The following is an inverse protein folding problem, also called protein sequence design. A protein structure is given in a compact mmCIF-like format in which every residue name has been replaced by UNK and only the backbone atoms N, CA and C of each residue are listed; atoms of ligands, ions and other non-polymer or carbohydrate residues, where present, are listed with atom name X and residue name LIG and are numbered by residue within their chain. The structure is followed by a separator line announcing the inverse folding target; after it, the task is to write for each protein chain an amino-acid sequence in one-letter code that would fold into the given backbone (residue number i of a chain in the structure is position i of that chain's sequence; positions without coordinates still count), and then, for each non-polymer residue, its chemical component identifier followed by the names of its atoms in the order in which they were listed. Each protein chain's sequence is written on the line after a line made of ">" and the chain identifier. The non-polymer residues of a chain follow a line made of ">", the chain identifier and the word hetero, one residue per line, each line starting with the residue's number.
data_IF_665495745177
#
_entry.id   IF_665495745177
#
_cell.length_a   1.000
_cell.length_b   1.000
_cell.length_c   1.000
_cell.angle_alpha   90.00
_cell.angle_beta   90.00
_cell.angle_gamma   90.00
#
_symmetry.space_group_name_H-M   'P 1'
#
loop_
_entity.id
_entity.type
_entity.pdbx_description
1 polymer ?
#
# COMPACT_ATOMS: atom_id res chain seq x y z
N UNK A 1 -11.50 -4.77 -1.21
CA UNK A 1 -12.89 -4.52 -1.86
C UNK A 1 -12.98 -2.88 -2.37
N UNK A 2 -13.46 -2.34 -3.58
CA UNK A 2 -13.32 -1.22 -4.38
C UNK A 2 -14.44 -0.40 -4.09
N UNK A 3 -13.57 1.30 -3.83
CA UNK A 3 -15.09 1.78 -3.33
C UNK A 3 -16.17 2.35 -4.27
N UNK A 4 -17.11 2.46 -3.82
CA UNK A 4 -18.38 3.07 -4.66
C UNK A 4 -18.25 4.08 -5.65
N UNK A 5 -17.61 5.20 -5.26
CA UNK A 5 -17.33 6.19 -6.29
C UNK A 5 -16.26 6.40 -7.27
N UNK A 6 -16.21 6.20 -8.49
CA UNK A 6 -15.83 5.82 -9.40
C UNK A 6 -14.20 7.07 -9.45
N UNK A 7 -14.82 8.41 -8.74
CA UNK A 7 -13.52 9.29 -8.86
C UNK A 7 -12.80 9.05 -8.01
N UNK A 8 -13.28 8.52 -6.62
CA UNK A 8 -12.53 8.16 -5.88
C UNK A 8 -11.39 6.61 -5.92
N UNK A 9 -12.02 5.83 -7.14
CA UNK A 9 -10.78 4.77 -7.83
C UNK A 9 -10.24 5.14 -8.09
N UNK A 10 -10.32 6.16 -9.25
CA UNK A 10 -9.83 6.82 -10.37
C UNK A 10 -8.47 7.44 -9.39
N UNK A 11 -8.61 8.21 -8.44
CA UNK A 11 -7.86 8.96 -7.43
C UNK A 11 -6.94 8.03 -6.70
N UNK A 12 -7.69 6.72 -6.38
CA UNK A 12 -6.60 5.88 -5.38
C UNK A 12 -5.55 5.35 -6.68
N UNK A 13 -5.83 5.06 -8.00
CA UNK A 13 -4.84 4.42 -8.74
C UNK A 13 -3.82 5.34 -9.36
N UNK A 14 -4.48 6.84 -9.75
CA UNK A 14 -3.14 7.82 -9.73
C UNK A 14 -2.06 7.64 -8.44
N UNK A 15 -2.73 7.84 -7.15
CA UNK A 15 -2.29 7.71 -5.84
C UNK A 15 -0.87 6.39 -5.87
N UNK A 16 -1.32 5.69 -6.49
CA UNK A 16 -0.58 4.57 -6.62
C UNK A 16 0.71 4.74 -7.44
N UNK A 17 0.26 4.96 -8.88
CA UNK A 17 1.28 5.48 -9.73
C UNK A 17 1.78 6.61 -9.28
N UNK A 18 1.75 7.45 -8.73
CA UNK A 18 2.33 8.52 -8.15
C UNK A 18 3.56 7.80 -6.76
N UNK A 19 3.09 6.98 -6.39
CA UNK A 19 4.03 6.12 -5.48
C UNK A 19 5.04 5.61 -5.97
N UNK A 20 4.93 4.93 -6.73
CA UNK A 20 5.34 4.16 -7.38
C UNK A 20 6.61 4.60 -8.66
N UNK A 21 6.62 5.27 -9.05
CA UNK A 21 7.27 6.70 -9.75
C UNK A 21 7.94 7.17 -8.69
N UNK A 22 7.53 7.58 -7.46
CA UNK A 22 8.65 8.20 -6.44
C UNK A 22 9.36 6.38 -5.78
N UNK A 23 9.05 5.91 -5.63
CA UNK A 23 10.07 4.52 -5.31
C UNK A 23 11.04 4.14 -6.21
N UNK A 24 10.74 4.48 -7.73
CA UNK A 24 11.76 4.15 -8.47
C UNK A 24 12.82 5.11 -8.20
N UNK A 25 12.64 6.76 -8.17
CA UNK A 25 13.63 7.91 -7.78
C UNK A 25 14.49 7.67 -6.79
N UNK A 26 13.76 6.35 -5.75
CA UNK A 26 14.83 6.64 -4.15
C UNK A 26 15.22 5.26 -3.81
N UNK A 27 14.41 4.33 -4.30
CA UNK A 27 14.53 2.60 -4.05
C UNK A 27 14.50 2.10 -3.01
N UNK A 28 13.00 2.93 -2.20
CA UNK A 28 12.51 2.86 -1.27
C UNK A 28 11.13 2.05 -1.69
N UNK A 29 10.84 0.76 -0.98
CA UNK A 29 9.11 0.75 -1.02
C UNK A 29 8.67 1.24 0.00
N UNK A 30 6.82 1.36 -0.20
CA UNK A 30 6.00 2.13 0.56
C UNK A 30 4.71 1.15 0.35
N UNK A 31 4.17 1.87 1.74
CA UNK A 31 2.37 1.21 2.12
C UNK A 31 1.81 2.17 1.86
N UNK A 32 0.80 2.34 1.19
CA UNK A 32 -0.03 3.03 1.12
C UNK A 32 -1.48 2.57 2.10
N UNK A 33 -2.31 3.39 2.82
CA UNK A 33 -3.60 3.08 3.64
C UNK A 33 -4.52 4.23 3.62
N UNK A 34 -5.58 3.84 3.04
CA UNK A 34 -6.61 4.96 2.84
C UNK A 34 -7.45 4.53 3.65
N UNK A 35 -8.42 5.41 4.82
CA UNK A 35 -9.40 4.63 5.45
C UNK A 35 -10.05 5.53 5.73
N UNK A 36 -11.90 5.56 5.56
CA UNK A 36 -12.40 6.26 5.39
C UNK A 36 -13.61 6.14 6.37
N UNK A 37 -14.47 6.95 7.00
CA UNK A 37 -15.28 7.00 7.99
C UNK A 37 -16.42 6.36 7.79
N UNK A 38 -16.85 5.11 7.64
CA UNK A 38 -17.80 4.83 7.04
C UNK A 38 -17.76 3.08 6.40
N UNK A 39 -16.31 2.54 6.53
CA UNK A 39 -15.68 0.99 6.79
C UNK A 39 -15.06 1.08 5.48
N UNK A 40 -14.92 1.92 4.66
CA UNK A 40 -13.79 1.74 3.23
C UNK A 40 -12.69 1.31 3.96
N UNK A 41 -11.73 0.46 3.67
CA UNK A 41 -10.35 0.66 3.68
C UNK A 41 -9.72 0.33 2.75
N UNK A 42 -8.59 0.74 2.14
CA UNK A 42 -7.82 0.98 0.81
C UNK A 42 -6.36 0.13 1.44
N UNK A 43 -5.33 -0.63 0.79
CA UNK A 43 -4.54 -1.38 1.55
C UNK A 43 -3.75 -1.05 -0.29
N UNK A 44 -2.33 -0.73 -0.45
CA UNK A 44 -1.42 -1.88 -1.01
C UNK A 44 0.14 -1.32 -1.04
N UNK A 45 1.04 -2.24 -1.17
CA UNK A 45 2.33 -2.30 -1.02
C UNK A 45 3.16 -1.98 -2.55
N UNK A 46 3.82 -1.11 -2.75
CA UNK A 46 4.54 -0.31 -3.85
C UNK A 46 3.68 -0.69 -4.95
N UNK A 47 2.73 0.42 -5.02
CA UNK A 47 1.42 -0.05 -5.71
C UNK A 47 0.44 -1.40 -6.07
N UNK A 48 1.02 -2.12 -5.52
CA UNK A 48 0.27 -3.67 -5.76
C UNK A 48 -0.79 -3.40 -4.88
N UNK A 49 -2.26 -3.32 -5.50
CA UNK A 49 -3.52 -3.62 -4.35
C UNK A 49 -3.52 -4.93 -4.14
N UNK A 50 -4.22 -5.37 -3.11
CA UNK A 50 -4.45 -6.72 -2.74
C UNK A 50 -3.84 -7.48 -1.59
N UNK A 51 -3.42 -6.33 -0.25
CA UNK A 51 -3.13 -6.99 1.00
C UNK A 51 -4.23 -7.95 1.65
N UNK A 52 -4.03 -8.92 1.80
CA UNK A 52 -5.18 -9.78 2.76
C UNK A 52 -5.65 -8.72 3.70
N UNK A 53 -6.94 -9.01 4.33
CA UNK A 53 -7.61 -8.24 5.33
C UNK A 53 -7.22 -8.53 6.56
N UNK A 54 -6.58 -9.74 6.80
CA UNK A 54 -5.88 -10.84 8.05
C UNK A 54 -4.78 -9.90 8.45
N UNK A 55 -4.25 -9.10 7.24
CA UNK A 55 -2.95 -8.57 7.54
C UNK A 55 -3.11 -7.35 8.15
N UNK A 56 -2.12 -7.25 9.21
CA UNK A 56 -2.21 -6.31 10.45
C UNK A 56 -1.31 -4.67 9.93
N UNK A 57 -1.36 -3.69 9.94
CA UNK A 57 -1.14 -2.73 9.26
C UNK A 57 0.74 -2.53 9.80
N UNK A 58 0.76 -3.05 11.46
CA UNK A 58 2.11 -2.93 11.88
C UNK A 58 2.80 -4.48 11.26
N UNK A 59 2.53 -5.42 10.86
CA UNK A 59 2.67 -6.60 9.62
C UNK A 59 3.10 -6.02 8.54
N UNK A 60 2.63 -5.07 7.87
CA UNK A 60 2.64 -4.37 6.60
C UNK A 60 4.04 -3.49 6.53
N UNK A 61 4.15 -2.60 7.85
CA UNK A 61 5.48 -1.82 7.83
C UNK A 61 6.42 -3.27 8.17
N UNK A 62 6.49 -4.44 8.56
CA UNK A 62 7.20 -4.70 9.21
C UNK A 62 8.16 -5.60 7.84
N UNK A 63 7.07 -5.92 7.12
CA UNK A 63 7.76 -6.63 5.90
C UNK A 63 8.41 -5.89 4.78
N UNK A 64 8.30 -4.43 4.56
CA UNK A 64 9.22 -3.33 4.22
C UNK A 64 10.41 -3.46 5.12
N UNK A 65 10.68 -3.61 6.51
CA UNK A 65 12.43 -3.50 7.04
C UNK A 65 12.61 -4.83 7.34
N UNK A 66 11.91 -6.33 6.83
CA UNK A 66 12.57 -7.51 6.30
C UNK A 66 12.86 -7.78 5.32
N UNK A 67 12.60 -7.00 4.11
CA UNK A 67 13.45 -6.99 2.73
C UNK A 67 14.54 -6.33 3.13
N UNK A 68 15.18 -5.37 3.24
CA UNK A 68 16.40 -4.83 3.92
C UNK A 68 17.12 -5.49 4.93
N UNK A 69 17.22 -6.34 5.10
CA UNK A 69 17.93 -7.35 5.97
C UNK A 69 16.84 -8.69 6.50
N UNK A 70 17.75 -9.44 5.27
CA UNK A 70 17.41 -11.10 5.90
C UNK A 70 17.90 -11.48 6.82
N UNK A 71 17.00 -12.17 7.85
CA UNK A 71 17.84 -12.85 9.09
C UNK A 71 18.64 -14.14 9.01
N UNK A 72 19.91 -13.23 8.94
CA UNK A 72 20.61 -14.61 8.69
C UNK A 72 21.12 -15.44 10.00
N UNK A 73 20.05 -16.30 9.53
CA UNK A 73 20.01 -17.53 10.84
C UNK A 73 20.93 -18.87 10.26
#
# INVERSE_FOLDING_TARGET
>A
MEHRDAEVRKAIIRLNDALCMWERGTSVESVLIIREQGGFVHRSVSGKPGVPPDVSDAHLFKNILNDEYPDIS
#
